data_IF_111575456594
#
_entry.id   IF_111575456594
#
_cell.length_a   1.000
_cell.length_b   1.000
_cell.length_c   1.000
_cell.angle_alpha   90.00
_cell.angle_beta   90.00
_cell.angle_gamma   90.00
#
_symmetry.space_group_name_H-M   'P 1'
#
loop_
_entity.id
_entity.type
_entity.pdbx_description
1 polymer ?
#
# COMPACT_ATOMS: atom_id res chain seq x y z
N UNK A 1 -3.87 6.62 14.38
CA UNK A 1 -4.84 6.65 13.64
C UNK A 1 -3.80 6.65 12.15
N UNK A 2 -3.64 5.33 11.56
CA UNK A 2 -2.85 5.11 10.33
C UNK A 2 -3.94 5.97 9.03
N UNK A 3 -2.59 5.45 8.01
CA UNK A 3 -4.06 6.24 6.76
C UNK A 3 -4.72 5.01 6.52
N UNK A 4 -6.48 5.86 6.01
CA UNK A 4 -7.64 5.10 5.71
C UNK A 4 -7.09 4.01 4.13
N UNK A 5 -7.84 3.78 4.04
CA UNK A 5 -7.75 2.99 2.71
C UNK A 5 -8.04 4.10 1.65
N UNK A 6 -8.98 5.21 1.84
CA UNK A 6 -8.92 6.05 0.97
C UNK A 6 -7.67 6.92 0.64
N UNK A 7 -7.58 7.03 2.11
CA UNK A 7 -5.78 7.98 1.85
C UNK A 7 -4.70 7.27 0.76
N UNK A 8 -4.93 5.92 1.27
CA UNK A 8 -3.84 4.80 0.68
C UNK A 8 -4.63 5.04 -0.83
N UNK A 9 -5.74 4.78 -1.27
CA UNK A 9 -6.23 4.58 -2.84
C UNK A 9 -5.63 6.70 -3.31
N UNK A 10 -5.88 7.23 -2.88
CA UNK A 10 -5.89 8.79 -2.97
C UNK A 10 -4.17 8.88 -3.64
N UNK A 11 -3.11 8.43 -2.62
CA UNK A 11 -2.05 8.24 -3.04
C UNK A 11 -1.26 7.45 -3.96
N UNK A 12 -2.05 6.38 -3.91
CA UNK A 12 -1.69 5.47 -5.27
C UNK A 12 -2.58 5.87 -6.75
N UNK A 13 -3.68 7.16 -6.78
CA UNK A 13 -4.15 6.93 -7.60
C UNK A 13 -5.03 6.69 -8.41
N UNK A 14 -5.80 5.48 -7.77
CA UNK A 14 -7.04 4.66 -7.55
C UNK A 14 -8.11 4.98 -6.99
N UNK A 15 -9.11 4.46 -7.16
CA UNK A 15 -10.60 4.17 -5.88
C UNK A 15 -10.18 3.70 -4.73
N UNK A 16 -10.85 3.89 -3.85
CA UNK A 16 -11.00 2.85 -2.71
C UNK A 16 -12.03 1.25 -3.27
N UNK A 17 -12.98 1.35 -4.15
CA UNK A 17 -13.50 0.20 -4.30
C UNK A 17 -12.33 -0.78 -5.09
N UNK A 18 -11.39 0.02 -5.79
CA UNK A 18 -10.29 -0.48 -6.62
C UNK A 18 -9.23 -1.42 -5.40
N UNK A 19 -8.63 -0.84 -4.24
CA UNK A 19 -7.64 -1.01 -3.30
C UNK A 19 -9.24 -2.46 -2.85
N UNK A 20 -10.08 -1.93 -2.38
CA UNK A 20 -11.07 -3.14 -1.65
C UNK A 20 -11.17 -4.62 -3.03
N UNK A 21 -10.63 -4.58 -3.78
CA UNK A 21 -11.26 -5.29 -5.18
C UNK A 21 -9.84 -6.07 -4.78
N UNK A 22 -8.28 -5.51 -4.36
CA UNK A 22 -7.16 -5.94 -4.48
C UNK A 22 -6.95 -7.10 -3.20
N UNK A 23 -7.47 -6.13 -2.21
CA UNK A 23 -7.60 -6.76 -0.41
C UNK A 23 -8.22 -8.10 -0.60
N UNK A 24 -9.41 -8.43 -1.46
CA UNK A 24 -10.60 -9.16 -1.73
C UNK A 24 -10.19 -10.27 -2.99
N UNK A 25 -8.86 -10.83 -3.42
CA UNK A 25 -8.76 -11.09 -4.34
C UNK A 25 -9.66 -11.04 -5.47
N UNK A 26 -10.30 -10.00 -6.04
CA UNK A 26 -10.98 -10.28 -6.93
C UNK A 26 -10.72 -9.90 -8.15
N UNK A 27 -9.53 -8.73 -8.08
CA UNK A 27 -8.58 -8.39 -9.13
C UNK A 27 -6.95 -8.10 -8.97
N UNK A 28 -6.24 -8.30 -9.65
CA UNK A 28 -4.59 -7.85 -9.36
C UNK A 28 -4.21 -6.66 -9.93
N UNK A 29 -3.89 -5.70 -8.93
CA UNK A 29 -2.92 -4.09 -9.42
C UNK A 29 -2.28 -4.71 -10.57
N UNK A 30 -2.28 -3.68 -11.91
CA UNK A 30 -1.58 -3.79 -12.68
C UNK A 30 -0.12 -3.20 -12.50
N UNK A 31 0.57 -3.38 -13.66
CA UNK A 31 2.32 -3.50 -13.60
C UNK A 31 2.70 -2.02 -12.63
N UNK A 32 1.75 -1.60 -13.70
CA UNK A 32 1.96 0.05 -12.85
C UNK A 32 1.84 0.60 -11.44
N UNK A 33 0.34 -0.23 -11.05
CA UNK A 33 -0.26 -0.16 -9.71
C UNK A 33 0.86 -0.91 -8.65
N UNK A 34 1.23 -1.77 -9.16
CA UNK A 34 2.33 -2.25 -8.60
C UNK A 34 3.61 -1.42 -8.02
N UNK A 35 4.05 -0.90 -9.34
CA UNK A 35 5.31 -0.34 -8.82
C UNK A 35 4.70 0.89 -7.83
N UNK A 36 4.08 1.69 -8.25
CA UNK A 36 3.19 2.45 -7.40
C UNK A 36 3.30 2.64 -5.92
N UNK A 37 2.93 0.61 -5.60
CA UNK A 37 2.46 0.64 -4.42
C UNK A 37 3.48 0.03 -3.75
N UNK A 38 4.87 -0.65 -4.41
CA UNK A 38 5.68 -1.23 -3.96
C UNK A 38 6.57 0.18 -3.62
N UNK A 39 6.93 1.63 -4.06
CA UNK A 39 7.44 3.09 -3.75
C UNK A 39 6.67 3.76 -2.78
N UNK A 40 5.38 3.47 -2.97
CA UNK A 40 4.45 4.00 -1.59
C UNK A 40 4.83 3.21 0.01
N UNK A 41 4.97 2.12 -0.29
CA UNK A 41 5.49 0.89 0.75
C UNK A 41 6.49 1.15 1.51
N UNK A 42 7.55 1.44 0.28
CA UNK A 42 9.17 1.49 0.77
C UNK A 42 9.02 3.48 1.18
N UNK A 43 8.37 4.44 0.67
CA UNK A 43 8.93 5.77 1.18
C UNK A 43 7.93 5.24 2.69
N UNK A 44 6.97 5.01 2.99
CA UNK A 44 6.28 4.22 4.46
C UNK A 44 7.46 4.28 5.42
N UNK A 45 8.60 2.56 4.46
CA UNK A 45 9.40 1.83 5.49
C UNK A 45 10.53 2.93 6.17
N UNK A 46 10.73 3.93 5.30
CA UNK A 46 11.68 5.12 5.45
C UNK A 46 11.14 6.36 6.50
N UNK A 47 10.03 6.49 6.78
CA UNK A 47 9.10 7.29 7.40
C UNK A 47 9.78 7.73 8.66
N UNK A 48 10.21 8.73 9.05
CA UNK A 48 10.35 9.35 10.39
C UNK A 48 9.47 8.85 11.75
N UNK A 49 8.18 9.12 11.36
CA UNK A 49 7.00 8.19 12.26
C UNK A 49 6.61 6.80 12.53
N UNK A 50 7.88 6.28 13.43
CA UNK A 50 7.76 4.61 14.11
C UNK A 50 6.54 4.20 13.16
N UNK A 51 4.93 4.67 13.72
CA UNK A 51 4.00 3.95 13.01
C UNK A 51 3.65 3.81 11.68
N UNK A 52 4.69 4.83 11.04
CA UNK A 52 4.61 4.05 9.86
C UNK A 52 5.07 3.38 9.19
N UNK A 53 6.59 3.85 9.73
CA UNK A 53 7.39 2.62 9.52
C UNK A 53 6.93 1.34 9.48
N UNK A 54 7.05 1.09 10.64
CA UNK A 54 6.63 -0.54 11.22
C UNK A 54 5.62 -1.07 10.25
N UNK A 55 4.29 0.22 9.66
CA UNK A 55 3.34 -1.05 8.97
C UNK A 55 3.95 -0.47 7.87
N UNK A 56 4.60 0.54 6.96
CA UNK A 56 5.03 -0.08 5.82
C UNK A 56 5.97 -1.17 5.94
N UNK A 57 6.82 -1.63 6.42
CA UNK A 57 7.63 -3.02 6.62
C UNK A 57 6.76 -4.48 6.51
N UNK A 58 6.05 -4.23 7.66
CA UNK A 58 4.95 -5.09 7.73
C UNK A 58 4.11 -5.51 6.64
N UNK A 59 3.82 -4.53 5.68
CA UNK A 59 2.88 -4.18 4.54
C UNK A 59 3.96 -5.34 3.70
N UNK A 60 5.57 -5.10 3.64
CA UNK A 60 5.91 -5.20 2.47
C UNK A 60 6.46 -6.66 2.90
N UNK A 61 7.13 -7.14 3.98
CA UNK A 61 7.04 -8.48 4.08
C UNK A 61 5.66 -9.47 3.96
N UNK A 62 4.57 -8.82 3.93
CA UNK A 62 3.08 -9.65 4.09
C UNK A 62 2.91 -9.69 3.08
N UNK A 63 3.03 -8.83 1.68
CA UNK A 63 2.52 -8.91 0.31
C UNK A 63 3.60 -8.76 -0.58
N UNK A 64 4.98 -8.88 -0.37
CA UNK A 64 5.84 -8.93 -0.77
C UNK A 64 7.07 -9.52 -0.27
N UNK A 65 7.21 -10.92 0.29
CA UNK A 65 8.20 -11.78 0.80
C UNK A 65 8.91 -11.78 -0.87
N UNK A 66 10.43 -11.64 -0.34
CA UNK A 66 11.32 -11.92 -1.35
C UNK A 66 11.52 -14.14 -1.11
#
# INVERSE_FOLDING_TARGET
>A
MGLTQEKFAAKLGVTFPTINRWENGRSQPSPLAMEKVVSLLTQMSNSPKEALRERGQDLLSKYFPE
#
